data_IF_348571365693
#
_entry.id   IF_348571365693
#
_cell.length_a   1.000
_cell.length_b   1.000
_cell.length_c   1.000
_cell.angle_alpha   90.00
_cell.angle_beta   90.00
_cell.angle_gamma   90.00
#
_symmetry.space_group_name_H-M   'P 1'
#
loop_
_entity.id
_entity.type
_entity.pdbx_description
1 polymer ?
#
# COMPACT_ATOMS: atom_id res chain seq x y z
N UNK A 1 15.34 -7.59 19.13
CA UNK A 1 13.75 -7.36 19.04
C UNK A 1 13.54 -5.67 20.14
N UNK A 2 13.76 -5.84 21.35
CA UNK A 2 13.75 -4.81 22.43
C UNK A 2 15.21 -3.91 21.85
N UNK A 3 15.74 -3.90 21.42
CA UNK A 3 16.45 -2.93 20.81
C UNK A 3 16.49 -1.82 19.69
N UNK A 4 15.08 -2.07 19.02
CA UNK A 4 14.70 -1.37 18.00
C UNK A 4 13.55 -0.71 18.13
N UNK A 5 12.74 -0.57 19.09
CA UNK A 5 11.78 -0.18 20.01
C UNK A 5 12.19 1.03 20.85
N UNK A 6 12.85 0.54 21.60
CA UNK A 6 13.78 2.02 22.85
C UNK A 6 14.25 2.75 21.48
N UNK A 7 14.93 2.71 20.41
CA UNK A 7 15.18 3.45 19.49
C UNK A 7 14.14 4.58 18.91
N UNK A 8 13.34 3.99 18.49
CA UNK A 8 11.79 4.69 18.31
C UNK A 8 11.46 6.07 19.20
N UNK A 9 11.48 5.95 20.09
CA UNK A 9 11.37 6.98 21.48
C UNK A 9 12.01 8.42 20.83
N UNK A 10 13.46 7.50 21.17
CA UNK A 10 14.39 8.97 20.89
C UNK A 10 14.00 10.23 19.82
N UNK A 11 14.15 11.18 20.02
CA UNK A 11 13.86 12.91 19.36
C UNK A 11 14.60 12.87 18.40
N UNK A 12 16.04 12.10 17.87
CA UNK A 12 16.63 11.84 17.13
C UNK A 12 16.64 10.90 15.38
N UNK A 13 15.14 9.98 15.78
CA UNK A 13 14.98 8.75 15.56
C UNK A 13 14.34 9.48 14.08
N UNK A 14 14.47 9.49 12.99
CA UNK A 14 13.51 9.53 11.65
C UNK A 14 12.38 9.19 11.50
N UNK A 15 11.54 9.06 12.43
CA UNK A 15 9.98 8.47 12.54
C UNK A 15 9.23 8.98 11.34
N UNK A 16 9.49 10.29 10.84
CA UNK A 16 8.71 10.56 9.46
C UNK A 16 8.74 9.73 8.33
N UNK A 17 9.98 9.16 7.97
CA UNK A 17 10.19 8.43 7.32
C UNK A 17 9.90 6.79 7.49
N UNK A 18 9.90 6.28 8.79
CA UNK A 18 9.01 4.84 9.16
C UNK A 18 7.76 5.52 8.78
N UNK A 19 7.04 6.27 9.08
CA UNK A 19 5.51 6.34 9.01
C UNK A 19 5.11 6.33 7.15
N UNK A 20 6.23 7.53 6.81
CA UNK A 20 5.73 7.27 5.34
C UNK A 20 6.01 6.34 4.44
N UNK A 21 7.02 5.21 4.48
CA UNK A 21 7.38 4.31 4.19
C UNK A 21 6.21 2.81 4.87
N UNK A 22 5.81 3.14 6.06
CA UNK A 22 4.60 2.50 6.48
C UNK A 22 3.72 2.53 5.51
N UNK A 23 3.48 3.47 5.60
CA UNK A 23 1.63 4.03 4.77
C UNK A 23 1.73 3.38 3.45
N UNK A 24 3.02 3.63 2.72
CA UNK A 24 3.49 3.17 1.42
C UNK A 24 3.33 1.31 1.34
N UNK A 25 3.46 1.19 2.41
CA UNK A 25 3.31 -0.41 2.27
C UNK A 25 2.21 -1.06 2.58
N UNK A 26 1.18 -0.32 3.90
CA UNK A 26 0.09 -1.05 4.34
C UNK A 26 -1.09 -0.97 3.16
N UNK A 27 -1.23 0.59 2.59
CA UNK A 27 -2.50 0.86 1.49
C UNK A 27 -3.61 -0.16 1.99
N UNK A 28 -4.21 -0.65 0.57
CA UNK A 28 -5.30 -1.32 0.58
C UNK A 28 -5.26 -2.52 1.34
N UNK A 29 -4.41 -3.18 1.20
CA UNK A 29 -4.25 -4.93 1.40
C UNK A 29 -4.44 -5.40 2.41
N UNK A 30 -4.97 -4.28 3.50
CA UNK A 30 -5.22 -4.82 5.08
C UNK A 30 -6.16 -5.20 4.69
N UNK A 31 -7.14 -4.75 3.27
CA UNK A 31 -8.60 -5.52 3.22
C UNK A 31 -8.74 -6.73 3.55
N UNK A 32 -7.65 -7.29 2.43
CA UNK A 32 -7.41 -9.02 1.78
C UNK A 32 -6.86 -9.56 2.42
N UNK A 33 -6.21 -9.03 4.34
CA UNK A 33 -5.67 -9.68 4.83
C UNK A 33 -6.71 -11.09 5.17
N UNK A 34 -7.28 -10.47 5.86
CA UNK A 34 -8.41 -12.00 6.35
C UNK A 34 -9.23 -12.35 5.21
N UNK A 35 -9.47 -12.62 4.68
CA UNK A 35 -9.24 -13.73 3.00
C UNK A 35 -8.06 -14.56 2.66
N UNK A 36 -6.77 -13.98 2.84
CA UNK A 36 -5.61 -14.66 3.29
C UNK A 36 -5.62 -16.19 3.90
N UNK A 37 -6.01 -15.25 5.57
CA UNK A 37 -5.75 -16.39 6.79
C UNK A 37 -7.17 -17.51 6.07
N UNK A 38 -8.27 -17.16 5.48
CA UNK A 38 -9.38 -18.00 5.18
C UNK A 38 -8.77 -18.94 4.05
N UNK A 39 -7.94 -18.95 3.49
CA UNK A 39 -7.90 -19.32 1.66
C UNK A 39 -6.86 -20.02 2.69
N UNK A 40 -4.86 -19.85 2.99
CA UNK A 40 -4.34 -21.12 3.29
C UNK A 40 -4.50 -21.46 5.26
N UNK A 41 -5.19 -20.88 5.91
CA UNK A 41 -4.60 -20.86 7.30
C UNK A 41 -4.77 -20.33 8.01
N UNK A 42 -4.50 -20.14 9.31
CA UNK A 42 -4.28 -19.57 10.66
C UNK A 42 -2.80 -19.52 10.68
N UNK A 43 -1.93 -20.83 10.80
CA UNK A 43 -0.75 -21.17 10.70
C UNK A 43 0.15 -20.93 9.27
N UNK A 44 -0.34 -20.99 8.28
CA UNK A 44 0.35 -20.63 7.15
C UNK A 44 0.27 -19.21 6.71
N UNK A 45 -1.08 -18.75 7.07
CA UNK A 45 -1.17 -17.13 6.43
C UNK A 45 -0.25 -16.51 7.31
N UNK A 46 0.10 -16.59 8.76
CA UNK A 46 1.17 -16.15 9.73
C UNK A 46 2.66 -16.74 9.38
N UNK A 47 2.87 -17.72 8.81
CA UNK A 47 3.91 -17.98 8.29
C UNK A 47 4.31 -16.70 6.96
N UNK A 48 3.04 -17.05 6.00
CA UNK A 48 3.76 -15.91 4.90
C UNK A 48 4.22 -14.75 5.21
N UNK A 49 3.33 -14.35 6.05
CA UNK A 49 3.56 -12.58 6.37
C UNK A 49 4.73 -12.82 7.35
N UNK A 50 5.35 -13.48 8.36
CA UNK A 50 6.58 -13.48 8.63
C UNK A 50 7.49 -14.04 7.43
N UNK A 51 7.32 -14.45 6.40
CA UNK A 51 8.65 -14.74 5.82
C UNK A 51 8.51 -13.54 4.49
N UNK A 52 7.38 -12.70 4.23
CA UNK A 52 7.28 -12.27 3.28
C UNK A 52 8.17 -10.69 3.71
N UNK A 53 7.75 -10.69 5.17
CA UNK A 53 8.40 -9.78 5.85
C UNK A 53 9.82 -9.45 5.78
N UNK A 54 10.47 -10.75 6.52
CA UNK A 54 12.08 -10.69 6.23
C UNK A 54 12.68 -10.73 4.62
N UNK A 55 12.44 -11.13 3.63
CA UNK A 55 12.50 -11.49 2.23
C UNK A 55 12.21 -9.70 2.00
N UNK A 56 11.54 -8.87 2.32
CA UNK A 56 10.95 -7.46 1.89
C UNK A 56 12.60 -7.03 2.57
N UNK A 57 12.38 -7.09 3.96
CA UNK A 57 13.55 -6.19 4.98
C UNK A 57 15.01 -6.75 4.17
N UNK A 58 15.66 -8.01 4.27
CA UNK A 58 16.92 -8.04 3.49
C UNK A 58 16.73 -8.00 1.43
N UNK A 59 15.85 -7.68 1.11
CA UNK A 59 15.95 -7.32 -0.80
C UNK A 59 16.10 -5.59 -0.23
N UNK A 60 14.94 -5.09 0.70
CA UNK A 60 15.57 -3.76 1.03
C UNK A 60 16.65 -3.28 1.30
N UNK A 61 17.32 -3.77 2.58
CA UNK A 61 18.70 -3.65 2.67
C UNK A 61 20.06 -3.95 1.50
N UNK A 62 19.77 -4.62 1.32
CA UNK A 62 20.65 -5.34 0.07
C UNK A 62 20.65 -3.92 -0.89
N UNK A 63 19.26 -3.59 -1.17
CA UNK A 63 19.14 -2.39 -2.42
C UNK A 63 19.83 -0.99 -1.52
N UNK A 64 19.78 -1.06 -0.62
CA UNK A 64 20.62 -0.03 0.06
C UNK A 64 21.62 0.22 -0.35
N UNK A 65 22.45 -0.77 0.29
CA UNK A 65 23.90 -1.01 0.61
C UNK A 65 24.25 -0.63 -0.93
N UNK A 66 23.59 -1.52 -2.19
CA UNK A 66 24.11 -1.45 -3.35
C UNK A 66 23.83 0.17 -4.05
N UNK A 67 22.90 0.74 -3.90
CA UNK A 67 23.11 2.23 -3.72
C UNK A 67 24.15 3.23 -3.48
N UNK A 68 24.27 2.76 -2.37
CA UNK A 68 25.30 3.44 -1.97
C UNK A 68 26.79 3.42 -2.37
N UNK A 69 26.91 1.68 -2.45
CA UNK A 69 28.22 1.53 -3.46
C UNK A 69 28.69 2.51 -5.03
N UNK A 70 27.34 1.64 -4.90
CA UNK A 70 27.15 2.68 -6.60
C UNK A 70 26.74 4.05 -6.62
N UNK A 71 26.78 4.76 -5.79
CA UNK A 71 26.27 6.38 -5.94
C UNK A 71 24.62 6.43 -6.34
N UNK A 72 24.35 5.61 -6.30
CA UNK A 72 22.60 5.86 -7.32
C UNK A 72 22.08 6.64 -6.50
N UNK A 73 20.64 7.19 -6.70
CA UNK A 73 19.73 8.35 -5.94
C UNK A 73 18.48 7.72 -6.90
N UNK A 74 18.28 6.57 -7.73
CA UNK A 74 16.80 6.15 -7.78
C UNK A 74 17.53 4.37 -7.74
N UNK A 75 16.05 3.88 -8.17
CA UNK A 75 15.84 2.49 -8.42
C UNK A 75 16.12 1.79 -9.80
N UNK A 76 16.19 2.68 -10.74
CA UNK A 76 16.47 2.57 -12.13
C UNK A 76 17.95 2.83 -12.33
N UNK A 77 18.31 3.70 -11.99
CA UNK A 77 19.99 4.04 -12.13
C UNK A 77 20.40 3.12 -11.43
N UNK A 78 20.27 2.65 -10.04
CA UNK A 78 20.93 1.52 -9.67
C UNK A 78 20.78 0.37 -10.47
N UNK A 79 20.04 -0.03 -11.52
CA UNK A 79 19.86 -1.64 -12.12
C UNK A 79 20.83 -1.13 -13.64
N UNK A 80 20.75 0.31 -14.06
CA UNK A 80 21.88 0.59 -14.85
C UNK A 80 23.33 0.68 -14.42
N UNK A 81 23.63 1.16 -13.52
CA UNK A 81 25.39 1.16 -13.25
C UNK A 81 24.92 -0.26 -12.52
N UNK A 82 24.53 -1.23 -11.92
CA UNK A 82 24.79 -2.71 -11.77
C UNK A 82 24.74 -3.52 -13.32
N UNK A 83 23.98 -3.91 -14.18
CA UNK A 83 24.03 -4.55 -15.16
C UNK A 83 23.56 -3.93 -17.06
N UNK A 84 23.76 -2.40 -16.75
CA UNK A 84 23.46 -1.88 -17.90
C UNK A 84 22.06 -1.12 -18.48
N UNK A 85 21.96 -1.31 -19.59
CA UNK A 85 20.50 -0.66 -20.22
C UNK A 85 19.68 -1.50 -19.88
N UNK A 86 19.95 -2.71 -20.30
CA UNK A 86 18.47 -3.66 -19.89
C UNK A 86 18.07 -4.32 -18.61
N UNK A 87 18.78 -4.05 -18.11
CA UNK A 87 18.27 -4.13 -16.11
C UNK A 87 17.45 -2.54 -16.37
N UNK A 88 17.98 -1.62 -16.32
CA UNK A 88 17.36 -0.51 -16.22
C UNK A 88 15.80 -0.47 -16.85
N UNK A 89 15.26 -0.59 -17.99
CA UNK A 89 14.85 -0.93 -18.75
C UNK A 89 13.41 -1.92 -18.03
N UNK A 90 14.01 -3.01 -17.52
CA UNK A 90 13.36 -4.25 -16.96
C UNK A 90 12.88 -3.83 -15.38
N UNK A 91 13.71 -2.54 -14.76
CA UNK A 91 13.48 -2.20 -13.42
C UNK A 91 12.16 -0.92 -13.45
N UNK A 92 12.18 -0.56 -14.73
CA UNK A 92 11.64 0.60 -15.11
C UNK A 92 10.40 0.49 -15.20
N UNK A 93 10.14 -0.39 -16.30
CA UNK A 93 9.05 -1.21 -16.83
C UNK A 93 7.72 -2.03 -15.44
N UNK A 94 8.72 -2.63 -14.73
CA UNK A 94 8.41 -3.32 -13.61
C UNK A 94 7.39 -2.69 -12.43
N UNK A 95 8.45 -1.24 -12.76
CA UNK A 95 8.22 -0.55 -11.37
C UNK A 95 6.67 0.37 -11.80
N UNK A 96 6.70 0.62 -12.95
CA UNK A 96 5.45 1.12 -13.90
C UNK A 96 4.33 0.76 -13.51
N UNK A 97 4.60 -0.84 -14.15
CA UNK A 97 3.49 -1.77 -14.04
C UNK A 97 3.04 -2.08 -12.47
N UNK A 98 3.76 -2.27 -11.42
CA UNK A 98 3.38 -2.61 -9.93
C UNK A 98 2.58 -0.98 -9.76
N UNK A 99 3.26 0.41 -9.54
CA UNK A 99 2.57 1.24 -8.97
C UNK A 99 1.41 1.12 -10.13
N UNK A 100 1.05 1.57 -11.35
CA UNK A 100 0.30 1.62 -11.82
C UNK A 100 -0.99 0.68 -11.81
N UNK A 101 -0.89 -0.65 -11.41
CA UNK A 101 -1.57 -1.89 -10.60
C UNK A 101 -2.39 -1.42 -9.18
N UNK A 102 -1.16 -0.74 -8.74
CA UNK A 102 -1.67 -0.37 -7.13
C UNK A 102 -2.74 0.73 -6.63
N UNK A 103 -2.92 1.73 -8.20
CA UNK A 103 -3.32 2.39 -8.48
C UNK A 103 -5.06 2.53 -8.75
N UNK A 104 -4.70 1.43 -9.57
CA UNK A 104 -6.08 0.69 -10.00
C UNK A 104 -6.72 0.07 -9.22
N UNK A 105 -6.25 -0.62 -7.89
CA UNK A 105 -6.48 -1.26 -7.02
C UNK A 105 -7.10 -0.71 -5.91
N UNK A 106 -6.52 0.69 -5.60
CA UNK A 106 -7.13 1.64 -4.92
C UNK A 106 -8.27 2.73 -5.90
N UNK A 107 -8.36 2.56 -6.56
CA UNK A 107 -9.29 3.35 -7.79
C UNK A 107 -11.14 2.08 -7.65
N UNK A 108 -10.52 0.78 -7.66
CA UNK A 108 -11.71 0.13 -7.25
C UNK A 108 -11.90 -0.14 -5.95
N UNK A 109 -10.99 -0.20 -4.96
CA UNK A 109 -11.67 0.51 -3.69
C UNK A 109 -12.35 0.98 -3.51
N UNK A 110 -11.99 2.37 -3.50
CA UNK A 110 -12.66 3.73 -4.43
C UNK A 110 -14.45 3.97 -4.23
N UNK A 111 -14.44 2.96 -5.69
CA UNK A 111 -15.38 2.30 -6.30
C UNK A 111 -16.76 1.50 -5.24
N UNK A 112 -15.46 0.69 -4.80
CA UNK A 112 -16.31 -0.55 -4.37
C UNK A 112 -17.30 0.59 -3.06
N UNK A 113 -16.00 1.24 -2.04
CA UNK A 113 -16.78 1.11 -0.80
C UNK A 113 -17.74 2.89 -0.99
N UNK A 114 -17.17 3.56 -2.20
CA UNK A 114 -17.82 4.72 -2.01
C UNK A 114 -19.50 4.59 -2.54
N UNK A 115 -19.47 3.61 -3.82
CA UNK A 115 -20.90 3.62 -3.90
C UNK A 115 -21.52 3.23 -2.99
N UNK A 116 -21.30 2.36 -1.82
CA UNK A 116 -22.03 1.68 -1.13
C UNK A 116 -22.41 2.38 -0.23
N UNK A 117 -21.23 3.66 0.53
CA UNK A 117 -21.45 5.11 1.03
C UNK A 117 -22.68 5.85 0.63
N UNK A 118 -22.40 6.20 -0.74
CA UNK A 118 -23.55 6.80 -1.44
C UNK A 118 -25.12 6.08 -1.36
N UNK A 119 -25.30 4.96 -1.95
CA UNK A 119 -26.29 4.37 -2.03
C UNK A 119 -26.69 4.21 -0.73
N UNK A 120 -26.19 4.59 0.45
CA UNK A 120 -26.50 4.29 2.14
C UNK A 120 -27.14 5.80 2.45
N UNK A 121 -26.25 6.98 1.99
CA UNK A 121 -26.79 8.33 2.33
C UNK A 121 -28.25 8.29 1.90
N UNK A 122 -28.39 8.28 0.25
CA UNK A 122 -29.33 9.15 -0.76
C UNK A 122 -30.36 7.36 -0.56
N UNK A 123 -30.55 6.43 0.10
CA UNK A 123 -31.37 5.55 -0.12
C UNK A 123 -31.44 4.99 -2.13
N UNK A 124 -30.40 5.29 -2.71
CA UNK A 124 -30.51 5.02 -4.17
C UNK A 124 -29.76 3.64 -4.34
N UNK A 125 -30.37 2.92 -5.42
CA UNK A 125 -29.39 1.48 -5.50
C UNK A 125 -28.69 1.26 -6.22
N UNK A 126 -27.78 0.81 -5.79
CA UNK A 126 -26.30 0.46 -5.93
C UNK A 126 -26.38 0.00 -7.51
N UNK A 127 -25.77 1.30 -8.26
CA UNK A 127 -25.60 0.82 -9.45
C UNK A 127 -24.35 0.91 -10.09
N UNK A 128 -23.56 0.08 -10.99
CA UNK A 128 -22.90 0.68 -11.58
C UNK A 128 -22.50 2.12 -12.53
N UNK A 129 -23.29 2.77 -12.27
CA UNK A 129 -23.22 4.18 -13.09
C UNK A 129 -22.67 5.00 -11.80
N UNK A 130 -22.94 4.83 -10.48
CA UNK A 130 -22.97 5.63 -9.68
C UNK A 130 -21.54 5.39 -9.01
N UNK A 131 -21.35 3.64 -8.92
CA UNK A 131 -19.77 3.80 -8.93
C UNK A 131 -18.60 4.53 -9.78
N UNK A 132 -19.42 4.46 -11.30
CA UNK A 132 -18.53 4.75 -11.83
C UNK A 132 -18.38 6.57 -11.60
N UNK A 133 -19.09 7.00 -11.44
CA UNK A 133 -19.20 8.68 -11.19
C UNK A 133 -18.45 8.72 -9.88
N UNK A 134 -18.62 7.83 -8.78
CA UNK A 134 -18.28 8.23 -7.76
C UNK A 134 -16.49 8.36 -7.85
N UNK A 135 -15.71 7.01 -8.34
CA UNK A 135 -14.68 7.25 -8.89
C UNK A 135 -14.13 8.45 -9.63
N UNK A 136 -14.77 9.06 -10.47
CA UNK A 136 -14.82 9.78 -11.91
C UNK A 136 -14.31 11.34 -11.29
N UNK A 137 -15.55 11.44 -9.95
CA UNK A 137 -15.57 12.57 -9.08
C UNK A 137 -14.39 12.91 -8.11
N UNK A 138 -13.85 11.89 -7.66
CA UNK A 138 -13.37 11.47 -5.97
C UNK A 138 -11.91 11.76 -7.00
N UNK A 139 -11.78 11.08 -8.07
CA UNK A 139 -10.28 11.62 -9.05
C UNK A 139 -9.73 12.89 -9.49
N UNK A 140 -10.95 13.51 -10.18
CA UNK A 140 -11.09 14.54 -10.76
C UNK A 140 -11.03 15.40 -9.34
N UNK A 141 -11.61 15.79 -8.45
CA UNK A 141 -11.71 16.56 -7.33
C UNK A 141 -10.85 16.78 -5.99
N UNK A 142 -10.26 15.35 -6.22
CA UNK A 142 -9.25 15.57 -4.54
C UNK A 142 -8.00 14.18 -5.40
N UNK A 143 -8.10 13.50 -5.73
CA UNK A 143 -7.02 12.75 -6.70
C UNK A 143 -5.68 13.79 -7.49
N UNK A 144 -6.45 14.03 -8.32
CA UNK A 144 -5.40 14.73 -9.32
C UNK A 144 -5.45 16.39 -8.68
N UNK A 145 -5.76 16.84 -8.02
CA UNK A 145 -5.20 18.02 -7.79
C UNK A 145 -4.04 17.80 -6.46
N UNK A 146 -4.21 16.84 -5.92
CA UNK A 146 -3.37 16.41 -4.94
C UNK A 146 -2.28 16.20 -5.36
N UNK A 147 -2.12 15.16 -6.72
CA UNK A 147 -1.26 14.54 -7.90
C UNK A 147 0.01 15.49 -8.20
N UNK A 148 -0.80 16.70 -8.57
CA UNK A 148 -0.34 18.17 -9.09
C UNK A 148 0.72 18.87 -8.07
N UNK A 149 0.29 18.67 -6.68
CA UNK A 149 1.08 19.04 -5.87
C UNK A 149 2.48 18.69 -5.53
N UNK A 150 3.70 19.78 -5.94
CA UNK A 150 5.27 19.11 -6.20
C UNK A 150 5.73 18.92 -4.74
N UNK A 151 5.19 19.26 -3.60
CA UNK A 151 6.08 19.52 -2.28
C UNK A 151 5.24 18.30 -1.20
N UNK A 152 6.47 17.67 -0.77
CA UNK A 152 6.34 16.11 0.34
C UNK A 152 5.96 16.66 1.52
N UNK A 153 5.98 18.28 1.83
CA UNK A 153 5.93 18.50 3.35
C UNK A 153 4.49 18.77 4.13
N UNK A 154 3.73 17.95 2.92
CA UNK A 154 2.48 17.66 3.19
C UNK A 154 1.79 16.37 3.65
N UNK A 155 2.95 14.93 3.55
CA UNK A 155 2.92 14.07 3.54
C UNK A 155 2.88 13.45 4.64
N UNK A 156 3.36 13.94 5.66
CA UNK A 156 4.10 13.70 6.99
C UNK A 156 2.70 13.72 7.92
N UNK A 157 2.04 14.27 7.92
CA UNK A 157 0.87 14.45 8.67
C UNK A 157 -0.69 13.23 8.07
N UNK A 158 -0.60 13.03 6.73
CA UNK A 158 -1.25 11.96 6.33
C UNK A 158 -0.82 10.61 6.52
N UNK A 159 0.82 10.59 6.64
CA UNK A 159 0.94 9.37 7.10
C UNK A 159 0.67 8.84 8.27
N UNK A 160 1.01 9.98 9.22
CA UNK A 160 0.63 9.95 10.82
C UNK A 160 -1.36 9.50 10.73
N UNK A 161 -1.90 10.26 9.92
CA UNK A 161 -2.87 9.64 10.26
C UNK A 161 -3.67 8.19 9.48
N UNK A 162 -2.72 7.77 8.94
CA UNK A 162 -3.23 7.04 8.22
C UNK A 162 -2.81 5.70 9.07
N UNK A 163 -1.62 5.35 9.50
CA UNK A 163 -1.17 4.60 10.39
C UNK A 163 -2.10 4.16 11.94
N UNK A 164 -2.60 5.34 12.38
CA UNK A 164 -3.27 5.66 13.64
C UNK A 164 -5.05 4.97 12.52
N UNK A 165 -5.22 5.34 11.57
CA UNK A 165 -6.37 4.59 10.87
C UNK A 165 -6.41 3.10 11.02
N UNK A 166 -5.47 2.75 10.63
CA UNK A 166 -5.08 1.37 10.36
C UNK A 166 -5.00 0.65 11.69
N UNK A 167 -4.47 1.34 12.59
CA UNK A 167 -4.45 0.48 13.98
C UNK A 167 -5.92 0.48 14.89
N UNK A 168 -6.86 1.71 14.73
CA UNK A 168 -7.66 2.03 14.96
C UNK A 168 -8.49 0.88 14.16
N UNK A 169 -8.45 0.31 12.98
CA UNK A 169 -9.54 -0.92 11.60
C UNK A 169 -8.86 -2.34 12.57
N UNK A 170 -7.49 -2.14 13.11
CA UNK A 170 -7.09 -3.64 13.82
C UNK A 170 -8.02 -4.25 15.18
N UNK A 171 -8.43 -2.54 15.80
CA UNK A 171 -8.85 -2.28 17.01
C UNK A 171 -10.52 -3.02 16.49
N UNK A 172 -11.24 -1.86 15.95
CA UNK A 172 -12.24 -2.72 14.96
C UNK A 172 -12.63 -4.42 14.88
N UNK A 173 -11.29 -4.74 14.36
CA UNK A 173 -11.76 -6.29 13.95
C UNK A 173 -11.75 -6.75 15.19
N UNK A 174 -10.72 -6.50 16.11
CA UNK A 174 -10.77 -7.43 17.01
C UNK A 174 -11.82 -7.22 18.08
N UNK A 175 -12.67 -5.98 18.42
CA UNK A 175 -13.77 -5.51 18.99
C UNK A 175 -15.19 -6.14 18.49
N UNK A 176 -15.47 -6.50 17.32
CA UNK A 176 -16.29 -7.43 16.52
C UNK A 176 -16.13 -9.01 16.33
N UNK A 177 -15.17 -9.24 16.69
CA UNK A 177 -14.44 -10.83 17.30
C UNK A 177 -15.04 -11.00 18.62
N UNK A 178 -14.84 -10.57 19.44
CA UNK A 178 -15.22 -9.85 21.31
C UNK A 178 -17.03 -10.35 20.69
N UNK A 179 -17.65 -9.29 20.27
CA UNK A 179 -18.67 -9.16 20.00
C UNK A 179 -19.30 -10.71 19.62
N UNK A 180 -18.90 -11.03 18.51
CA UNK A 180 -19.74 -12.61 18.04
C UNK A 180 -19.44 -13.64 18.86
N UNK A 181 -17.82 -13.71 19.73
CA UNK A 181 -17.88 -14.65 20.66
C UNK A 181 -18.60 -14.48 21.99
N UNK A 182 -19.63 -13.45 21.82
CA UNK A 182 -20.78 -13.75 23.01
C UNK A 182 -22.06 -14.01 21.98
N UNK A 183 -22.02 -13.90 21.06
CA UNK A 183 -23.86 -14.59 20.22
C UNK A 183 -23.88 -14.92 19.50
N UNK A 184 -22.30 -16.13 19.45
CA UNK A 184 -22.38 -17.38 18.61
C UNK A 184 -21.15 -18.35 19.44
N UNK A 185 -22.08 -19.04 19.45
CA UNK A 185 -21.16 -20.62 20.31
C UNK A 185 -19.55 -21.07 18.64
N UNK A 186 -18.79 -20.52 18.47
CA UNK A 186 -17.52 -21.01 18.18
C UNK A 186 -17.48 -21.96 17.61
N UNK A 187 -17.91 -22.57 16.42
CA UNK A 187 -17.67 -23.93 15.61
C UNK A 187 -16.35 -23.99 15.14
N UNK A 188 -15.79 -24.83 16.32
CA UNK A 188 -13.87 -25.27 16.22
C UNK A 188 -13.96 -26.09 14.98
N UNK A 189 -14.63 -26.79 14.67
CA UNK A 189 -15.06 -27.35 13.30
C UNK A 189 -14.83 -26.74 11.95
N UNK A 190 -15.04 -25.69 11.55
CA UNK A 190 -15.10 -24.83 11.09
C UNK A 190 -13.34 -23.88 10.63
N UNK A 191 -12.94 -23.88 11.65
CA UNK A 191 -11.76 -23.68 11.84
C UNK A 191 -10.71 -23.98 11.10
N UNK A 192 -9.67 -23.21 9.96
CA UNK A 192 -8.84 -23.81 9.47
C UNK A 192 -7.56 -23.11 9.66
N UNK A 193 -7.28 -24.22 10.11
CA UNK A 193 -5.39 -24.46 10.74
C UNK A 193 -4.44 -24.43 9.91
N UNK A 194 -4.33 -25.01 8.89
CA UNK A 194 -3.27 -25.21 7.45
C UNK A 194 -4.08 -25.58 6.58
N UNK A 195 -4.01 -24.94 5.25
CA UNK A 195 -4.37 -25.44 3.97
C UNK A 195 -3.64 -25.21 2.88
N UNK A 196 -2.85 -25.96 2.29
CA UNK A 196 -2.43 -26.13 0.86
C UNK A 196 -2.82 -25.44 -0.19
N UNK A 197 -4.02 -25.75 -0.69
CA UNK A 197 -4.37 -25.39 -1.72
C UNK A 197 -4.71 -23.83 -2.17
N UNK A 198 -4.89 -23.10 -0.38
CA UNK A 198 -4.78 -21.61 -0.58
C UNK A 198 -3.77 -20.86 -0.76
N UNK A 199 -2.61 -21.58 -0.51
CA UNK A 199 -0.77 -20.89 -0.81
C UNK A 199 -0.70 -20.43 -2.09
N UNK A 200 -1.18 -20.99 -3.57
CA UNK A 200 -0.76 -20.36 -4.30
C UNK A 200 -1.64 -19.30 -4.30
N UNK A 201 -3.00 -18.90 -3.96
CA UNK A 201 -3.66 -17.60 -4.10
C UNK A 201 -3.31 -17.11 -2.76
N UNK A 202 -2.73 -16.96 -1.69
CA UNK A 202 -2.48 -16.23 -0.95
C UNK A 202 -0.53 -15.29 -0.84
N UNK A 203 0.00 -16.23 -0.79
CA UNK A 203 1.07 -15.83 -1.89
C UNK A 203 2.02 -14.84 -2.47
N UNK A 204 0.95 -14.65 -3.60
CA UNK A 204 1.25 -13.49 -4.49
C UNK A 204 0.55 -12.03 -3.99
N UNK A 205 -0.72 -12.21 -2.74
CA UNK A 205 -1.68 -11.33 -2.24
C UNK A 205 -0.64 -10.19 -1.21
N UNK A 206 -0.06 -11.51 -0.07
CA UNK A 206 0.92 -10.95 0.49
C UNK A 206 2.27 -10.57 0.98
N UNK A 207 2.97 -11.16 -0.48
CA UNK A 207 4.13 -10.46 -1.00
C UNK A 207 4.13 -9.18 -1.52
N UNK A 208 2.79 -9.26 -2.38
CA UNK A 208 2.60 -7.72 -3.18
C UNK A 208 2.46 -6.36 -1.74
N UNK A 209 1.60 -6.81 -0.94
CA UNK A 209 1.18 -6.39 0.35
C UNK A 209 2.37 -5.72 1.17
N UNK A 210 3.80 -6.43 0.60
CA UNK A 210 5.08 -5.79 1.26
C UNK A 210 6.11 -5.65 -0.03
N UNK A 211 5.86 -5.13 -0.88
CA UNK A 211 6.13 -4.54 -1.63
C UNK A 211 6.49 -2.84 -1.64
N UNK A 212 7.51 -2.27 -1.46
CA UNK A 212 8.10 -1.15 -1.02
C UNK A 212 9.42 -0.75 -1.51
N UNK A 213 10.00 -1.61 -2.25
CA UNK A 213 11.40 -1.33 -3.14
C UNK A 213 11.60 0.21 -3.59
N UNK A 214 10.11 0.33 -4.48
CA UNK A 214 10.22 1.27 -5.77
C UNK A 214 10.12 2.78 -4.73
N UNK A 215 9.09 2.60 -3.49
CA UNK A 215 9.04 3.74 -2.46
C UNK A 215 10.66 3.66 -1.63
N UNK A 216 11.21 2.96 -1.64
CA UNK A 216 12.61 3.04 -0.77
C UNK A 216 13.27 3.79 -0.57
N UNK A 217 13.87 4.19 -2.12
CA UNK A 217 14.70 5.62 -3.07
C UNK A 217 13.91 6.56 -2.89
N UNK A 218 12.53 6.80 -2.79
CA UNK A 218 11.96 8.18 -2.47
C UNK A 218 12.53 8.40 -1.22
N UNK A 219 12.00 7.75 0.19
CA UNK A 219 12.22 8.01 1.17
C UNK A 219 13.53 7.99 1.50
N UNK A 220 14.85 7.50 1.10
CA UNK A 220 16.15 7.27 1.29
C UNK A 220 16.45 8.79 0.78
N UNK A 221 15.86 9.23 -0.51
CA UNK A 221 16.15 10.69 -0.88
C UNK A 221 16.28 12.10 -0.21
N UNK A 222 14.92 11.78 0.99
CA UNK A 222 14.28 12.57 1.88
C UNK A 222 14.97 12.95 2.86
N UNK A 223 16.20 11.79 3.72
CA UNK A 223 16.85 11.89 4.53
C UNK A 223 17.76 12.63 4.66
N UNK A 224 17.84 13.21 5.34
CA UNK A 224 19.17 15.02 5.94
C UNK A 224 20.26 14.30 6.11
N UNK A 225 20.12 13.07 6.81
CA UNK A 225 21.76 12.06 6.88
C UNK A 225 21.50 10.73 6.40
N UNK A 226 22.06 10.35 4.77
CA UNK A 226 22.17 9.32 4.22
C UNK A 226 22.82 8.26 4.62
N UNK A 227 22.62 8.03 5.81
CA UNK A 227 23.57 6.45 6.79
C UNK A 227 22.59 5.16 6.67
N UNK A 228 23.57 4.41 6.11
CA UNK A 228 23.24 3.10 6.01
C UNK A 228 21.98 2.31 6.97
N UNK A 229 22.95 2.37 7.83
CA UNK A 229 22.47 2.14 9.60
C UNK A 229 20.94 2.53 10.15
N UNK A 230 21.01 4.04 9.80
CA UNK A 230 19.47 4.85 9.81
C UNK A 230 18.30 4.22 8.99
N UNK A 231 18.78 3.88 7.37
CA UNK A 231 18.34 3.53 6.54
C UNK A 231 17.38 2.42 6.95
N UNK A 232 18.36 0.97 7.24
CA UNK A 232 17.95 -0.12 7.75
C UNK A 232 17.13 -0.08 9.31
N UNK A 233 17.38 0.38 10.26
CA UNK A 233 16.48 0.78 11.09
C UNK A 233 15.16 0.93 10.94
N UNK A 234 14.95 1.98 9.61
CA UNK A 234 13.24 2.16 9.20
C UNK A 234 13.43 1.42 8.53
N UNK A 235 14.23 0.76 7.64
CA UNK A 235 13.12 -0.48 7.11
C UNK A 235 12.84 -1.55 8.31
N UNK A 236 13.39 -1.75 8.98
CA UNK A 236 12.99 -3.06 9.87
C UNK A 236 11.59 -2.80 10.67
N UNK A 237 12.25 -1.11 11.27
CA UNK A 237 10.67 -0.94 11.95
C UNK A 237 9.29 -0.61 11.36
N UNK A 238 9.85 0.13 9.76
CA UNK A 238 7.93 0.13 9.04
C UNK A 238 7.71 -1.25 8.98
N UNK A 239 8.93 -2.06 8.41
CA UNK A 239 8.00 -3.56 7.89
C UNK A 239 7.74 -4.56 9.25
N UNK A 240 8.12 -4.40 10.26
CA UNK A 240 8.09 -4.88 11.91
C UNK A 240 6.38 -4.37 11.71
N UNK A 241 6.42 -3.23 11.63
CA UNK A 241 5.14 -2.47 12.18
C UNK A 241 4.27 -2.96 11.36
N UNK A 242 3.78 -2.55 10.17
CA UNK A 242 2.91 -3.14 9.06
C UNK A 242 2.88 -5.10 9.09
N UNK A 243 3.83 -5.72 9.33
CA UNK A 243 3.75 -7.37 9.46
C UNK A 243 2.63 -7.11 11.39
N UNK A 244 2.51 -6.37 11.72
CA UNK A 244 1.57 -6.49 13.04
C UNK A 244 0.52 -6.00 12.80
N UNK A 245 0.48 -5.03 11.88
CA UNK A 245 -0.77 -4.57 11.68
C UNK A 245 -1.85 -5.56 10.57
N UNK A 246 -1.30 -6.27 9.71
CA UNK A 246 -1.50 -7.31 8.80
C UNK A 246 -2.08 -8.75 9.10
N UNK A 247 -1.05 -8.66 10.82
CA UNK A 247 -1.64 -9.97 11.36
C UNK A 247 -2.78 -9.57 11.92
N UNK A 248 -2.65 -8.86 13.20
CA UNK A 248 -4.09 -8.22 13.87
C UNK A 248 -5.04 -8.24 13.12
N UNK A 249 -5.45 -7.33 11.82
CA UNK A 249 -6.34 -7.11 10.90
C UNK A 249 -6.84 -8.40 9.78
N UNK A 250 -6.06 -9.08 9.47
CA UNK A 250 -6.12 -10.26 8.88
C UNK A 250 -6.48 -11.65 9.87
N UNK A 251 -5.88 -11.94 10.89
CA UNK A 251 -6.54 -13.04 12.53
C UNK A 251 -6.95 -12.65 12.97
N UNK A 252 -7.87 -11.08 13.26
CA UNK A 252 -8.91 -11.13 13.83
C UNK A 252 -9.79 -10.62 13.04
N UNK A 253 -10.03 -10.02 11.75
CA UNK A 253 -11.17 -10.03 10.37
C UNK A 253 -11.17 -11.61 9.98
N UNK A 254 -10.33 -12.13 10.07
CA UNK A 254 -11.23 -13.84 10.07
C UNK A 254 -11.74 -14.35 11.14
N UNK A 255 -11.33 -14.83 12.59
CA UNK A 255 -11.80 -15.33 13.06
C UNK A 255 -13.29 -14.57 13.90
N UNK A 256 -13.22 -13.24 13.60
CA UNK A 256 -14.78 -12.37 13.79
C UNK A 256 -15.70 -13.52 12.91
N UNK A 257 -15.76 -13.69 11.67
CA UNK A 257 -16.38 -14.40 10.64
C UNK A 257 -16.16 -15.77 10.13
N UNK A 258 -15.24 -16.58 10.50
CA UNK A 258 -14.92 -17.95 10.35
C UNK A 258 -16.61 -18.74 10.55
N UNK A 259 -16.93 -18.17 12.19
CA UNK A 259 -17.95 -19.28 12.21
C UNK A 259 -19.63 -19.13 11.50
N UNK A 260 -19.38 -17.77 11.05
CA UNK A 260 -20.86 -17.20 10.25
C UNK A 260 -20.80 -17.06 8.95
N UNK A 261 -19.55 -16.67 7.66
CA UNK A 261 -19.85 -17.02 6.57
C UNK A 261 -18.68 -17.98 6.24
N UNK A 262 -19.33 -18.60 5.09
CA UNK A 262 -18.49 -19.83 4.60
C UNK A 262 -17.60 -19.04 3.30
N UNK A 263 -17.38 -18.34 2.92
CA UNK A 263 -16.71 -17.36 2.08
C UNK A 263 -16.67 -15.62 2.82
N UNK A 264 -15.22 -15.26 2.70
CA UNK A 264 -15.25 -13.69 3.40
C UNK A 264 -14.60 -13.12 2.03
N UNK A 265 -15.29 -12.38 1.46
CA UNK A 265 -14.74 -11.67 -0.09
C UNK A 265 -13.56 -11.04 0.34
N UNK A 266 -12.77 -10.51 -0.88
CA UNK A 266 -11.37 -10.22 -0.39
C UNK A 266 -11.47 -8.80 -0.12
N UNK A 267 -12.56 -8.07 0.06
CA UNK A 267 -12.57 -7.05 0.51
C UNK A 267 -13.50 -7.07 2.04
N UNK A 268 -12.79 -7.33 3.04
CA UNK A 268 -13.49 -7.68 4.38
C UNK A 268 -14.46 -6.79 4.75
N UNK A 269 -14.29 -5.07 4.32
CA UNK A 269 -15.40 -4.52 4.11
C UNK A 269 -17.43 -4.57 4.24
N UNK A 270 -17.30 -5.20 3.02
CA UNK A 270 -18.56 -6.12 2.16
C UNK A 270 -19.46 -6.59 3.49
N UNK A 271 -18.51 -7.22 4.69
CA UNK A 271 -19.34 -8.38 5.61
C UNK A 271 -19.48 -7.85 6.55
N UNK A 272 -19.08 -6.86 7.18
CA UNK A 272 -19.46 -5.45 8.64
C UNK A 272 -20.61 -5.40 8.40
N UNK A 273 -21.27 -5.15 9.97
CA UNK A 273 -22.63 -5.24 10.20
C UNK A 273 -22.91 -3.64 10.00
N UNK A 274 -23.77 -3.04 9.58
CA UNK A 274 -24.45 -1.81 8.79
C UNK A 274 -24.67 -1.43 10.18
N UNK A 275 -23.80 -0.24 10.79
CA UNK A 275 -23.75 0.36 11.84
C UNK A 275 -23.12 1.68 11.38
N UNK A 276 -22.74 2.58 12.46
CA UNK A 276 -22.03 3.78 12.52
C UNK A 276 -20.80 3.85 12.61
N UNK A 277 -19.98 3.10 13.12
CA UNK A 277 -18.75 2.81 13.13
C UNK A 277 -18.62 2.25 11.75
N UNK A 278 -19.53 1.28 11.10
CA UNK A 278 -18.65 0.47 9.47
C UNK A 278 -18.90 1.88 8.57
N UNK A 279 -19.80 2.84 8.90
CA UNK A 279 -19.90 3.95 7.72
C UNK A 279 -18.85 5.07 8.13
N UNK A 280 -18.54 4.92 9.35
CA UNK A 280 -17.37 5.29 9.90
C UNK A 280 -16.15 5.05 9.10
N UNK A 281 -15.42 3.50 8.85
CA UNK A 281 -14.34 2.68 8.57
C UNK A 281 -14.57 3.18 6.47
N UNK A 282 -16.15 3.37 6.55
CA UNK A 282 -16.14 3.46 4.88
C UNK A 282 -15.00 4.43 4.66
N UNK A 283 -16.15 5.67 5.16
CA UNK A 283 -15.22 6.63 4.84
C UNK A 283 -13.82 6.95 4.75
N UNK A 284 -13.32 6.51 5.85
CA UNK A 284 -11.66 6.28 6.32
C UNK A 284 -11.00 5.75 5.43
N UNK A 285 -11.54 4.93 5.24
CA UNK A 285 -10.83 3.88 3.62
C UNK A 285 -10.74 4.59 2.61
N UNK A 286 -11.57 5.29 1.94
CA UNK A 286 -12.12 6.29 1.06
C UNK A 286 -11.06 7.07 1.09
N UNK A 287 -10.98 7.88 2.27
CA UNK A 287 -10.08 9.32 2.52
C UNK A 287 -8.54 8.55 2.08
N UNK A 288 -8.18 7.26 3.06
CA UNK A 288 -6.91 7.33 2.92
C UNK A 288 -6.51 6.44 1.91
N UNK A 289 -7.38 5.71 0.54
CA UNK A 289 -7.00 5.46 -0.49
C UNK A 289 -6.61 6.31 -1.30
N UNK A 290 -8.07 7.82 -1.40
CA UNK A 290 -7.51 8.83 -2.33
C UNK A 290 -6.46 9.61 -1.66
N UNK A 291 -5.50 9.69 -0.48
CA UNK A 291 -4.62 10.31 0.14
C UNK A 291 -3.17 9.78 -1.13
N UNK A 292 -3.28 8.33 -0.77
CA UNK A 292 -2.87 6.82 -0.73
C UNK A 292 -2.33 7.17 -2.78
N UNK A 293 -2.90 7.57 -3.27
CA UNK A 293 -2.99 7.76 -4.81
C UNK A 293 -1.76 8.22 -5.20
N UNK A 294 -1.60 9.76 -4.69
CA UNK A 294 -0.31 10.62 -5.13
C UNK A 294 0.84 10.17 -4.86
N UNK A 295 0.75 9.23 -3.67
CA UNK A 295 2.01 8.33 -3.41
C UNK A 295 2.74 7.61 -4.03
N UNK A 296 2.39 7.14 -5.02
CA UNK A 296 2.39 5.87 -6.03
C UNK A 296 2.43 6.74 -7.54
N UNK A 297 1.21 7.59 -7.56
CA UNK A 297 1.86 8.55 -9.22
C UNK A 297 3.47 9.12 -8.95
N UNK A 298 3.83 9.64 -7.84
CA UNK A 298 4.82 10.26 -8.02
C UNK A 298 6.12 9.42 -8.64
N UNK A 299 6.45 8.55 -8.29
CA UNK A 299 7.24 8.02 -8.53
C UNK A 299 7.01 6.82 -10.04
N UNK A 300 5.75 6.92 -10.08
CA UNK A 300 5.18 6.38 -11.76
C UNK A 300 5.20 7.60 -12.59
N UNK A 301 5.69 8.36 -12.50
CA UNK A 301 5.60 9.63 -12.81
C UNK A 301 7.52 9.96 -13.85
N UNK A 302 8.12 9.79 -12.15
CA UNK A 302 9.17 9.75 -12.75
C UNK A 302 9.87 8.79 -13.57
N UNK A 303 9.74 7.23 -13.30
CA UNK A 303 9.58 6.24 -14.09
C UNK A 303 9.16 6.31 -15.34
N UNK A 304 8.40 7.04 -16.01
CA UNK A 304 7.62 7.45 -17.21
C UNK A 304 8.46 8.43 -17.78
N UNK A 305 9.00 9.76 -17.15
CA UNK A 305 9.83 10.44 -17.29
C UNK A 305 10.95 10.22 -18.11
N UNK A 306 11.94 9.48 -17.56
CA UNK A 306 13.02 9.06 -17.32
C UNK A 306 12.77 7.84 -18.94
N UNK A 307 11.99 6.97 -18.98
CA UNK A 307 11.40 6.40 -20.04
C UNK A 307 11.63 6.89 -21.33
N UNK A 308 10.59 8.41 -21.32
CA UNK A 308 10.67 8.74 -22.43
C UNK A 308 11.48 9.61 -22.93
N UNK A 309 12.34 10.30 -21.43
CA UNK A 309 14.26 11.18 -22.04
C UNK A 309 14.80 9.69 -22.18
N UNK A 310 14.13 8.70 -21.76
CA UNK A 310 15.76 7.96 -22.66
C UNK A 310 16.11 7.21 -24.05
N UNK A 311 15.15 7.79 -24.65
CA UNK A 311 15.44 7.98 -26.17
C UNK A 311 15.94 8.94 -26.37
N UNK A 312 16.27 10.10 -25.75
CA UNK A 312 17.00 11.48 -25.84
C UNK A 312 18.42 11.33 -25.60
N UNK A 313 18.64 10.70 -24.01
CA UNK A 313 19.90 11.09 -23.30
C UNK A 313 20.76 9.68 -23.36
N UNK A 314 21.51 9.58 -24.57
CA UNK A 314 23.30 9.13 -24.80
C UNK A 314 23.76 9.92 -23.81
N UNK A 315 23.80 11.45 -23.57
CA UNK A 315 25.34 12.31 -23.55
C UNK A 315 25.02 12.99 -22.33
N UNK A 316 24.17 13.03 -20.67
CA UNK A 316 24.63 13.68 -19.60
C UNK A 316 24.39 12.64 -18.91
N UNK A 317 25.37 12.62 -17.90
CA UNK A 317 25.59 11.63 -16.37
C UNK A 317 25.73 12.82 -15.36
N UNK A 318 24.12 12.98 -14.95
CA UNK A 318 24.35 13.38 -13.31
C UNK A 318 23.79 14.98 -13.71
N UNK A 319 22.82 15.60 -14.42
CA UNK A 319 21.80 16.84 -14.00
C UNK A 319 20.41 16.40 -14.09
N UNK A 320 20.09 16.02 -12.78
CA UNK A 320 18.63 16.70 -12.36
C UNK A 320 17.86 17.18 -13.10
N UNK A 321 17.50 16.59 -14.86
CA UNK A 321 16.57 17.42 -15.18
C UNK A 321 15.27 17.81 -14.57
N UNK A 322 14.77 18.92 -14.54
CA UNK A 322 13.88 19.27 -14.04
C UNK A 322 12.47 19.28 -15.19
N UNK A 323 11.85 18.11 -15.16
CA UNK A 323 10.65 17.76 -15.78
C UNK A 323 9.95 19.25 -16.01
N UNK A 324 9.30 19.63 -17.26
CA UNK A 324 8.64 20.44 -17.97
C UNK A 324 7.67 20.45 -17.12
N UNK A 325 6.59 21.67 -16.77
CA UNK A 325 5.43 21.74 -16.36
C UNK A 325 4.20 20.62 -17.20
N UNK A 326 4.63 21.42 -18.62
CA UNK A 326 3.86 20.65 -19.87
C UNK A 326 3.56 18.85 -19.28
N UNK A 327 4.73 18.24 -19.33
CA UNK A 327 5.09 16.89 -19.46
C UNK A 327 4.64 16.38 -18.01
N UNK A 328 4.87 17.13 -16.86
CA UNK A 328 4.81 17.45 -15.43
C UNK A 328 3.06 16.92 -15.61
N UNK A 329 2.21 17.84 -15.93
CA UNK A 329 0.64 17.42 -15.81
C UNK A 329 0.18 16.73 -16.73
N UNK A 330 0.94 16.71 -17.80
CA UNK A 330 0.10 15.50 -18.74
C UNK A 330 0.81 13.62 -18.27
N UNK A 331 1.66 13.18 -17.84
CA UNK A 331 2.04 12.06 -17.30
C UNK A 331 1.56 12.21 -16.12
N UNK A 332 1.04 13.15 -15.01
CA UNK A 332 0.22 12.75 -13.61
C UNK A 332 -0.90 13.07 -14.36
N UNK A 333 -1.61 13.76 -15.87
CA UNK A 333 -3.18 12.60 -15.92
C UNK A 333 -3.38 11.74 -16.63
N UNK A 334 -2.19 11.17 -17.44
CA UNK A 334 -2.23 9.79 -17.70
C UNK A 334 -2.35 9.01 -16.25
N UNK A 335 -1.78 8.87 -15.96
CA UNK A 335 -1.34 8.17 -14.59
C UNK A 335 -2.39 7.74 -13.57
N UNK A 336 -3.17 8.62 -13.60
CA UNK A 336 -4.37 8.87 -13.00
C UNK A 336 -5.34 8.84 -13.55
N UNK A 337 -5.70 9.43 -14.40
CA UNK A 337 -6.86 9.17 -15.51
C UNK A 337 -6.85 7.36 -15.94
N UNK A 338 -5.99 7.09 -16.53
CA UNK A 338 -6.42 5.48 -17.58
C UNK A 338 -6.44 4.65 -16.05
N UNK A 339 -6.09 4.85 -14.91
CA UNK A 339 -6.07 3.75 -14.19
C UNK A 339 -7.96 3.83 -13.49
N UNK A 340 -8.13 4.75 -13.52
CA UNK A 340 -10.11 5.42 -13.46
C UNK A 340 -10.89 4.92 -14.23
N UNK A 341 -10.01 4.49 -15.60
CA UNK A 341 -10.82 4.29 -16.88
C UNK A 341 -10.95 3.04 -16.41
N UNK A 342 -9.93 2.27 -16.27
CA UNK A 342 -10.03 0.89 -15.92
C UNK A 342 -10.30 0.17 -15.12
N UNK A 343 -10.61 0.92 -14.33
CA UNK A 343 -11.32 0.35 -12.57
C UNK A 343 -12.85 0.49 -13.07
N UNK A 344 -13.26 1.37 -13.96
CA UNK A 344 -14.15 1.44 -14.40
C UNK A 344 -15.07 0.50 -15.55
N UNK A 345 -13.75 0.05 -16.30
CA UNK A 345 -14.30 -1.09 -17.42
C UNK A 345 -14.59 -2.58 -16.24
#
# INVERSE_FOLDING_TARGET
MQLSFSKFLQPSFPQKSVLSLSNAIVGASVLSMAYCFQQCGIILATLLIIISALITSYSCKILIASAQTTNSTTYEYLGLRAMGRSMKLIVELSSIGLLFGSIVAYQMIIGDLGSVVVSQAFNITNSPLIRALVMLILTCTVSFPISLSERFDHLTPISIQSILFYFLFGIYTFAQLWLNSKKISFNMNKLVYWRWSGLFISLPIVSLSFSCQTMLFVVFSELSESTSHAMNDIIDLSVILVGFIYFISGLFGYLAFFSIYEFIPGNIMQIFPKNLFQQIFLWGFILNCTTGIPFMVNPTRGSLFTLWNDQKQQSLFGERHIMPRRLFIIFTGIVVFLPTFIAIC
#
